data_IF_630747035938
#
_entry.id   IF_630747035938
#
_cell.length_a   1.000
_cell.length_b   1.000
_cell.length_c   1.000
_cell.angle_alpha   90.00
_cell.angle_beta   90.00
_cell.angle_gamma   90.00
#
_symmetry.space_group_name_H-M   'P 1'
#
loop_
_entity.id
_entity.type
_entity.pdbx_description
1 polymer ?
#
# COMPACT_ATOMS: atom_id res chain seq x y z
N UNK A 1 10.22 10.27 3.80
CA UNK A 1 10.49 9.08 4.03
C UNK A 1 10.16 8.94 5.53
N UNK A 2 10.11 7.14 5.75
CA UNK A 2 9.76 7.18 7.14
C UNK A 2 11.23 6.55 7.84
N UNK A 3 11.09 7.14 8.97
CA UNK A 3 11.80 6.87 10.22
C UNK A 3 11.90 5.03 10.50
N UNK A 4 10.72 4.89 10.29
CA UNK A 4 10.99 3.42 11.21
C UNK A 4 9.46 2.76 10.49
N UNK A 5 9.52 1.60 10.73
CA UNK A 5 8.50 0.28 9.75
C UNK A 5 7.21 1.37 10.49
N UNK A 6 6.21 1.57 9.74
CA UNK A 6 5.02 2.11 10.42
C UNK A 6 3.90 1.88 9.41
N UNK A 7 2.70 1.08 9.89
CA UNK A 7 1.30 0.93 10.13
C UNK A 7 0.83 2.09 9.56
N UNK A 8 0.05 2.19 8.35
CA UNK A 8 -0.68 3.52 7.80
C UNK A 8 -1.66 3.14 6.88
N UNK A 9 -2.54 4.11 6.77
CA UNK A 9 -3.51 3.49 5.65
C UNK A 9 -3.78 4.25 4.33
N UNK A 10 -3.68 3.23 3.50
CA UNK A 10 -3.38 3.32 1.84
C UNK A 10 -4.60 4.03 1.70
N UNK A 11 -4.64 4.62 0.76
CA UNK A 11 -5.74 5.67 -0.07
C UNK A 11 -6.46 4.48 -0.47
N UNK A 12 -7.71 4.91 -0.31
CA UNK A 12 -9.28 3.15 -0.47
C UNK A 12 -9.27 2.41 0.46
N UNK A 13 -8.61 2.30 1.52
CA UNK A 13 -8.38 0.94 2.60
C UNK A 13 -9.81 1.21 2.66
N UNK A 14 -10.58 1.72 3.12
CA UNK A 14 -12.21 1.73 3.43
C UNK A 14 -12.81 0.42 2.57
N UNK A 15 -12.63 0.53 1.52
CA UNK A 15 -13.57 0.10 0.05
C UNK A 15 -12.79 -1.31 -0.32
N UNK A 16 -11.04 -1.21 -0.07
CA UNK A 16 -10.13 -1.90 -0.69
C UNK A 16 -9.59 -3.26 -0.03
N UNK A 17 -9.81 -3.04 1.37
CA UNK A 17 -9.40 -3.61 2.38
C UNK A 17 -10.08 -5.01 2.82
N UNK A 18 -9.10 -6.26 2.28
CA UNK A 18 -9.75 -7.70 2.29
C UNK A 18 -9.71 -8.27 3.46
N UNK A 19 -8.94 -7.74 4.43
CA UNK A 19 -8.58 -8.53 5.91
C UNK A 19 -8.83 -7.90 7.14
N UNK A 20 -10.43 -7.96 7.56
CA UNK A 20 -11.35 -7.46 8.48
C UNK A 20 -10.69 -7.64 9.62
N UNK A 21 -9.53 -7.93 10.07
CA UNK A 21 -8.28 -7.99 11.12
C UNK A 21 -7.47 -6.91 11.15
N UNK A 22 -7.08 -6.21 9.96
CA UNK A 22 -5.99 -5.18 10.41
C UNK A 22 -6.56 -3.62 10.09
N UNK A 23 -8.07 -3.37 10.24
CA UNK A 23 -8.63 -2.40 10.16
C UNK A 23 -8.27 -1.42 9.01
N UNK A 24 -7.56 -1.72 7.78
CA UNK A 24 -7.42 -0.99 6.84
C UNK A 24 -5.86 -0.49 6.89
N UNK A 25 -5.16 -0.97 8.12
CA UNK A 25 -3.76 -0.64 7.97
C UNK A 25 -2.33 -1.61 7.31
N UNK A 26 -1.45 -0.93 6.50
CA UNK A 26 -0.50 -1.38 5.55
C UNK A 26 0.94 -0.89 6.39
N UNK A 27 1.83 -2.03 6.56
CA UNK A 27 2.89 -1.92 7.15
C UNK A 27 3.71 -1.47 5.54
N UNK A 28 4.13 -0.30 6.01
CA UNK A 28 5.44 0.31 4.62
C UNK A 28 6.74 0.23 5.55
N UNK A 29 7.61 -0.15 4.69
CA UNK A 29 8.89 -0.49 4.66
C UNK A 29 9.83 1.34 5.12
N UNK A 30 10.69 0.99 6.72
CA UNK A 30 11.21 2.50 6.70
C UNK A 30 12.54 2.52 5.63
N UNK A 31 12.70 4.22 5.73
CA UNK A 31 13.86 4.03 5.08
C UNK A 31 13.46 4.23 3.46
N UNK A 32 12.36 3.77 3.00
CA UNK A 32 11.80 4.21 1.49
C UNK A 32 10.84 5.43 1.45
N UNK A 33 10.78 5.54 -0.26
CA UNK A 33 9.79 6.76 -0.32
C UNK A 33 7.92 6.31 -0.03
N UNK A 34 7.71 7.35 0.67
CA UNK A 34 6.59 7.38 0.75
C UNK A 34 5.48 8.50 0.44
N UNK A 35 4.55 8.16 -0.18
CA UNK A 35 3.87 9.50 -0.78
C UNK A 35 2.33 9.50 -0.20
N UNK A 36 1.91 10.79 0.10
CA UNK A 36 0.75 10.70 0.87
C UNK A 36 -0.18 11.62 0.31
N UNK A 37 -1.59 11.38 -0.06
CA UNK A 37 -2.49 12.68 -0.34
C UNK A 37 -2.48 13.65 0.34
N UNK A 38 -3.78 14.68 -0.09
CA UNK A 38 -4.19 15.93 0.93
C UNK A 38 -4.77 15.61 2.21
N UNK A 39 -5.52 14.06 2.05
CA UNK A 39 -6.20 13.47 3.14
C UNK A 39 -5.71 12.38 4.12
N UNK A 40 -4.01 12.32 4.07
CA UNK A 40 -3.58 12.18 4.98
C UNK A 40 -3.08 10.66 4.69
N UNK A 41 -3.55 10.03 3.67
CA UNK A 41 -3.71 8.75 3.25
C UNK A 41 -2.26 8.74 2.22
N UNK A 42 -1.99 7.19 2.62
CA UNK A 42 -0.94 6.60 1.73
C UNK A 42 -1.47 6.54 0.00
N UNK A 43 -0.82 7.14 -1.07
CA UNK A 43 -0.94 6.67 -2.51
C UNK A 43 0.43 5.97 -2.89
N UNK A 44 1.41 5.85 -2.39
CA UNK A 44 2.95 5.39 -3.00
C UNK A 44 3.52 4.53 -1.61
N UNK A 45 3.76 3.42 -1.54
CA UNK A 45 4.90 3.63 -1.02
C UNK A 45 5.39 1.83 -0.64
N UNK A 46 6.54 1.53 -0.50
CA UNK A 46 7.07 0.24 -0.23
C UNK A 46 6.59 -0.66 1.23
N UNK A 47 6.23 -1.69 0.63
CA UNK A 47 5.73 -2.69 1.30
C UNK A 47 6.61 -3.47 2.38
N UNK A 48 6.42 -3.22 4.09
CA UNK A 48 7.76 -4.04 4.95
C UNK A 48 6.99 -5.31 4.33
N UNK A 49 5.74 -6.39 4.35
CA UNK A 49 5.41 -7.26 4.28
C UNK A 49 4.56 -7.42 3.42
N UNK A 50 4.33 -9.12 3.15
CA UNK A 50 3.67 -9.19 1.62
C UNK A 50 2.04 -8.87 2.46
N UNK A 51 1.36 -8.41 1.46
CA UNK A 51 -0.14 -7.71 1.59
C UNK A 51 -1.07 -8.05 0.32
N UNK A 52 -2.02 -8.61 1.19
CA UNK A 52 -3.19 -8.97 0.46
C UNK A 52 -3.95 -8.03 0.08
N UNK A 53 -4.96 -7.44 -0.58
CA UNK A 53 -5.41 -5.84 -1.13
C UNK A 53 -6.19 -6.25 -2.56
N UNK A 54 -7.42 -5.61 -2.88
CA UNK A 54 -7.89 -5.49 -3.85
C UNK A 54 -7.30 -4.73 -4.75
N UNK A 55 -6.92 -5.48 -6.31
CA UNK A 55 -6.29 -4.67 -7.36
C UNK A 55 -7.11 -3.49 -7.97
N UNK A 56 -6.58 -2.59 -8.70
CA UNK A 56 -7.18 -1.57 -9.77
C UNK A 56 -8.65 -2.79 -10.59
N UNK A 57 -8.30 -3.57 -10.73
CA UNK A 57 -8.86 -4.29 -11.58
C UNK A 57 -10.06 -4.89 -10.74
N UNK A 58 -10.22 -4.79 -9.14
CA UNK A 58 -11.23 -5.18 -8.72
C UNK A 58 -11.44 -6.70 -7.98
N UNK A 59 -9.63 -7.11 -8.14
CA UNK A 59 -9.61 -8.37 -7.89
C UNK A 59 -8.54 -8.64 -6.90
N UNK A 60 -8.79 -9.62 -5.78
CA UNK A 60 -7.63 -9.76 -4.47
C UNK A 60 -6.24 -10.44 -5.39
N UNK A 61 -5.42 -9.35 -5.10
CA UNK A 61 -4.00 -9.92 -5.21
C UNK A 61 -3.34 -9.35 -4.23
N UNK A 62 -1.88 -10.43 -3.93
CA UNK A 62 -1.26 -10.76 -3.18
C UNK A 62 0.13 -9.88 -3.91
N UNK A 63 0.59 -8.67 -3.04
CA UNK A 63 1.65 -7.99 -3.10
C UNK A 63 3.09 -8.55 -2.13
N UNK A 64 4.10 -9.08 -2.56
CA UNK A 64 5.00 -9.73 -1.98
C UNK A 64 5.63 -8.49 -1.29
N UNK A 65 6.59 -8.50 0.31
CA UNK A 65 7.30 -7.47 1.01
C UNK A 65 8.18 -6.48 -0.11
N UNK A 66 8.60 -5.98 0.40
CA UNK A 66 9.64 -4.85 -0.75
C UNK A 66 9.19 -4.60 -1.90
N UNK A 67 7.43 -4.58 -2.31
CA UNK A 67 7.45 -4.23 -3.11
C UNK A 67 6.83 -2.85 -3.30
N UNK A 68 7.18 -2.09 -4.47
CA UNK A 68 6.46 -0.42 -4.22
C UNK A 68 5.25 -0.44 -4.83
N UNK A 69 4.34 0.00 -4.40
CA UNK A 69 2.70 -0.52 -4.50
C UNK A 69 1.91 1.05 -4.20
N UNK A 70 1.48 1.54 -5.38
CA UNK A 70 0.77 2.37 -5.06
C UNK A 70 -1.09 2.08 -5.19
N UNK A 71 -1.84 3.18 -4.11
CA UNK A 71 -2.77 2.97 -4.21
C UNK A 71 -3.70 3.95 -3.93
N UNK A 72 -4.91 3.66 -4.83
CA UNK A 72 -5.99 4.93 -5.07
C UNK A 72 -7.65 4.27 -4.83
N UNK A 73 -8.52 5.08 -4.94
CA UNK A 73 -9.92 4.49 -4.64
C UNK A 73 -10.19 3.35 -5.07
N UNK A 74 -9.49 3.04 -6.53
CA UNK A 74 -10.44 1.92 -7.09
C UNK A 74 -9.22 0.42 -6.83
N UNK A 75 -8.51 0.47 -6.24
CA UNK A 75 -7.45 -0.58 -5.55
C UNK A 75 -6.15 -0.12 -5.98
N UNK A 76 -5.15 -1.07 -5.22
CA UNK A 76 -3.66 -1.09 -5.66
C UNK A 76 -3.28 -1.34 -6.59
N UNK A 77 -2.38 -1.26 -7.00
CA UNK A 77 -1.26 -1.58 -8.44
C UNK A 77 0.13 -2.10 -7.86
N UNK A 78 1.22 -2.44 -8.35
CA UNK A 78 2.78 -2.48 -8.17
C UNK A 78 2.92 -1.28 -8.73
N UNK A 79 3.60 -0.75 -8.12
CA UNK A 79 4.34 0.37 -9.12
C UNK A 79 5.62 -0.30 -9.59
N UNK A 80 5.42 -0.87 -10.91
CA UNK A 80 6.79 -1.05 -11.65
C UNK A 80 8.19 -0.49 -11.10
N UNK A 81 8.67 -1.17 -10.07
CA UNK A 81 9.99 -0.51 -10.20
C UNK A 81 10.76 -0.64 -11.41
N UNK A 82 10.69 0.41 -12.52
CA UNK A 82 11.75 1.05 -13.07
C UNK A 82 12.99 0.68 -12.92
N UNK A 83 13.36 -0.60 -13.24
CA UNK A 83 14.63 -1.09 -13.04
C UNK A 83 14.94 -0.32 -14.63
N UNK A 84 15.69 0.44 -14.83
CA UNK A 84 16.18 1.48 -15.95
C UNK A 84 17.73 1.65 -15.60
#
# INVERSE_FOLDING_TARGET
>A
MLDTDTSLRPAGWQKNHVLDEEAGFVKFSAKKAIVFNEAGEVTAGTLKETLKWRSAAGETVEFPARTAVRFDEQGAVAGSAGEG
#
